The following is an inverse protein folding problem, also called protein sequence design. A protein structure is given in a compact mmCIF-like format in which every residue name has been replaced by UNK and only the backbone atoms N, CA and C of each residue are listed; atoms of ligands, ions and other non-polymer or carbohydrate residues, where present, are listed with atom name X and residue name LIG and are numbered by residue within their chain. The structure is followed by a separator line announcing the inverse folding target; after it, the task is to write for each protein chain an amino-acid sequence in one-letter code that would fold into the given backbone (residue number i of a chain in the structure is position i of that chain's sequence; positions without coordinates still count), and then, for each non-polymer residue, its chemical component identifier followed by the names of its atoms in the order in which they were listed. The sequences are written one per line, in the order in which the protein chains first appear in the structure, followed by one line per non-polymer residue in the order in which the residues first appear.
data_IF_220270085379
#
_entry.id   IF_220270085379
#
_cell.length_a   1.000
_cell.length_b   1.000
_cell.length_c   1.000
_cell.angle_alpha   90.00
_cell.angle_beta   90.00
_cell.angle_gamma   90.00
#
_symmetry.space_group_name_H-M   'P 1'
#
loop_
_entity.id
_entity.type
_entity.pdbx_description
1 polymer ?
#
# COMPACT_ATOMS: atom_id res chain seq x y z
N UNK A 1 5.22 -17.48 -1.79
CA UNK A 1 4.63 -15.49 -1.43
C UNK A 1 5.56 -15.08 -2.18
N UNK A 2 5.63 -13.77 -2.94
CA UNK A 2 6.71 -12.61 -3.30
C UNK A 2 7.45 -12.29 -2.28
N UNK A 3 8.73 -12.39 -2.46
CA UNK A 3 9.66 -11.87 -1.27
C UNK A 3 9.86 -10.85 -1.24
N UNK A 4 9.74 -9.55 -2.22
CA UNK A 4 9.59 -8.17 -2.27
C UNK A 4 8.20 -7.89 -1.64
N UNK A 5 7.37 -8.55 -1.55
CA UNK A 5 5.83 -8.27 -0.85
C UNK A 5 6.21 -8.26 1.07
N UNK A 6 6.62 -9.88 0.94
CA UNK A 6 7.04 -9.95 2.24
C UNK A 6 7.86 -8.68 2.87
N UNK A 7 9.08 -8.22 2.12
CA UNK A 7 9.68 -7.31 2.85
C UNK A 7 9.39 -6.24 3.06
N UNK A 8 8.02 -5.48 2.08
CA UNK A 8 7.65 -3.98 2.54
C UNK A 8 6.69 -4.05 3.50
N UNK A 9 5.89 -5.66 3.75
CA UNK A 9 5.18 -5.66 5.06
C UNK A 9 6.39 -5.34 6.34
N UNK A 10 7.09 -5.97 6.20
CA UNK A 10 8.52 -6.12 7.29
C UNK A 10 8.71 -4.60 7.63
N UNK A 11 8.93 -4.12 6.53
CA UNK A 11 9.66 -2.43 6.56
C UNK A 11 8.27 -1.51 7.18
N UNK A 12 7.35 -2.02 6.98
CA UNK A 12 6.15 -0.98 7.11
C UNK A 12 5.89 -1.64 9.03
N UNK A 13 6.65 -2.76 9.29
CA UNK A 13 5.66 -3.19 10.71
C UNK A 13 7.13 -2.23 11.29
N UNK A 14 7.94 -2.22 10.82
CA UNK A 14 9.75 -1.50 11.53
C UNK A 14 9.07 -0.36 12.07
N UNK A 15 8.43 0.66 10.90
CA UNK A 15 8.38 2.15 10.89
C UNK A 15 7.10 2.23 12.01
N UNK A 16 6.24 1.33 11.60
CA UNK A 16 5.17 1.85 12.76
C UNK A 16 5.87 1.64 14.57
N UNK A 17 6.32 0.40 14.76
CA UNK A 17 6.72 0.75 15.71
C UNK A 17 7.69 1.52 16.12
N UNK A 18 8.67 2.19 15.69
CA UNK A 18 9.63 3.10 15.80
C UNK A 18 8.43 4.53 15.92
N UNK A 19 7.18 5.34 15.27
CA UNK A 19 6.22 6.03 15.39
C UNK A 19 5.14 5.30 16.64
N UNK A 20 5.26 4.48 17.54
CA UNK A 20 4.57 4.44 18.61
C UNK A 20 3.52 3.36 18.05
N UNK A 21 3.16 3.07 17.42
CA UNK A 21 1.84 1.83 16.95
C UNK A 21 2.31 0.18 17.58
N UNK A 22 1.39 -0.09 17.57
CA UNK A 22 1.75 -2.08 17.92
C UNK A 22 1.52 -2.56 16.28
N UNK A 23 2.08 -3.66 15.42
CA UNK A 23 1.11 -4.20 14.66
C UNK A 23 0.88 -5.77 14.98
N UNK A 24 -0.39 -5.97 13.85
CA UNK A 24 -0.88 -7.05 14.28
C UNK A 24 -1.60 -7.89 12.45
N UNK A 25 -1.00 -8.94 11.96
CA UNK A 25 -1.13 -9.66 11.03
C UNK A 25 -2.39 -10.36 11.05
N UNK A 26 -3.41 -10.14 10.36
CA UNK A 26 -4.60 -10.95 10.30
C UNK A 26 -4.69 -12.51 10.28
N UNK A 27 -5.21 -13.16 10.82
CA UNK A 27 -4.88 -14.11 10.68
C UNK A 27 -5.67 -15.27 9.31
N UNK A 28 -6.85 -14.68 9.01
CA UNK A 28 -7.22 -14.72 7.63
C UNK A 28 -6.16 -14.54 6.51
N UNK A 29 -6.43 -15.03 5.53
CA UNK A 29 -5.67 -14.84 4.02
C UNK A 29 -6.82 -14.17 3.15
N UNK A 30 -7.88 -14.25 3.50
CA UNK A 30 -9.19 -13.38 2.76
C UNK A 30 -9.57 -12.36 2.35
N UNK A 31 -8.81 -11.39 3.55
CA UNK A 31 -8.80 -9.77 3.63
C UNK A 31 -7.88 -9.34 2.78
N UNK A 32 -8.30 -8.14 2.25
CA UNK A 32 -7.23 -7.15 1.73
C UNK A 32 -6.56 -6.60 2.14
N UNK A 33 -6.39 -6.80 3.94
CA UNK A 33 -5.58 -5.97 5.28
C UNK A 33 -4.31 -7.36 4.80
N UNK A 34 -3.21 -5.98 5.19
CA UNK A 34 -1.77 -6.80 5.21
C UNK A 34 -1.84 -6.88 6.55
N UNK A 35 -1.81 -6.10 7.33
CA UNK A 35 -1.38 -5.50 8.70
C UNK A 35 -2.47 -4.26 9.46
N UNK A 36 -2.76 -4.59 10.39
CA UNK A 36 -3.48 -3.51 11.40
C UNK A 36 -2.58 -3.45 12.20
N UNK A 37 -2.90 -1.91 12.39
CA UNK A 37 -1.87 -1.00 13.73
C UNK A 37 -2.64 -0.49 14.52
N UNK A 38 -2.24 -0.08 16.12
CA UNK A 38 -3.09 0.50 16.88
C UNK A 38 -2.16 1.17 17.82
N UNK A 39 -2.85 2.01 17.85
CA UNK A 39 -1.95 3.16 19.17
C UNK A 39 -2.81 2.85 20.74
N UNK A 40 -2.47 3.37 21.40
CA UNK A 40 -2.90 2.96 23.03
C UNK A 40 -4.18 4.18 23.11
N UNK A 41 -5.30 3.74 22.94
CA UNK A 41 -6.52 4.63 23.36
C UNK A 41 -7.30 5.46 22.00
N UNK A 42 -6.75 4.45 20.84
CA UNK A 42 -7.14 4.47 19.38
C UNK A 42 -7.14 3.73 19.08
N UNK A 43 -9.02 3.35 17.86
CA UNK A 43 -9.30 2.26 17.47
C UNK A 43 -8.00 1.96 16.45
N UNK A 44 -7.83 0.35 16.16
CA UNK A 44 -7.02 0.33 15.23
C UNK A 44 -7.38 0.46 13.75
N UNK A 45 -6.43 0.32 12.69
CA UNK A 45 -6.44 0.68 11.38
C UNK A 45 -6.07 0.05 10.61
N UNK A 46 -7.01 -0.51 9.51
CA UNK A 46 -6.02 -1.47 8.43
C UNK A 46 -5.36 -1.03 7.64
N UNK A 47 -4.60 -2.03 7.12
CA UNK A 47 -3.14 -1.06 5.91
C UNK A 47 -2.89 -2.69 5.14
N UNK A 48 -3.40 -1.76 3.65
CA UNK A 48 -2.53 -2.67 3.12
C UNK A 48 -1.53 -2.01 2.29
N UNK A 49 -0.64 -2.77 2.36
CA UNK A 49 1.06 -2.72 1.82
C UNK A 49 1.23 -3.18 0.62
N UNK A 50 2.14 -1.86 -0.19
CA UNK A 50 2.23 -2.91 -1.44
C UNK A 50 3.68 -1.95 -2.07
N UNK A 51 4.25 -2.35 -2.68
CA UNK A 51 5.41 -1.91 -3.47
C UNK A 51 5.34 -1.15 -4.24
N UNK A 52 5.84 0.11 -4.24
CA UNK A 52 5.75 0.97 -5.92
C UNK A 52 6.81 0.42 -7.03
N UNK A 53 6.33 0.14 -7.85
CA UNK A 53 7.19 -0.03 -9.48
C UNK A 53 7.91 0.96 -9.57
N UNK A 54 9.50 1.30 -9.76
CA UNK A 54 10.11 2.50 -10.62
C UNK A 54 9.46 2.24 -12.27
N UNK A 55 9.24 3.39 -12.89
CA UNK A 55 8.50 3.34 -14.04
C UNK A 55 9.96 3.99 -14.80
N UNK A 56 10.65 2.92 -15.69
CA UNK A 56 11.81 3.00 -15.96
C UNK A 56 12.24 3.28 -17.51
N UNK A 57 11.24 4.01 -18.24
CA UNK A 57 10.74 4.20 -19.62
C UNK A 57 10.71 6.10 -19.76
N UNK A 58 11.10 7.00 -19.57
CA UNK A 58 11.68 8.12 -18.87
C UNK A 58 12.50 9.09 -18.45
N UNK A 59 13.51 8.52 -19.27
CA UNK A 59 15.08 9.31 -18.20
C UNK A 59 15.17 10.40 -18.34
N UNK A 60 13.98 11.41 -19.30
CA UNK A 60 14.51 13.19 -19.42
C UNK A 60 13.43 13.66 -18.21
N UNK A 61 12.86 12.33 -17.21
CA UNK A 61 12.13 13.01 -16.48
C UNK A 61 12.23 12.55 -14.75
N UNK A 62 11.73 13.66 -13.99
CA UNK A 62 12.06 12.65 -12.74
C UNK A 62 11.30 11.41 -12.55
N UNK A 63 12.12 10.55 -11.64
CA UNK A 63 11.95 9.08 -11.34
C UNK A 63 10.22 9.38 -11.09
N UNK A 64 9.65 8.45 -11.39
CA UNK A 64 8.15 8.33 -11.28
C UNK A 64 8.02 6.57 -10.69
N UNK A 65 7.47 6.57 -9.77
CA UNK A 65 6.74 5.12 -8.89
C UNK A 65 5.47 4.92 -9.33
N UNK A 66 4.80 3.62 -9.62
CA UNK A 66 2.98 3.60 -9.87
C UNK A 66 2.90 2.42 -8.64
N UNK A 67 1.79 2.32 -8.54
CA UNK A 67 1.10 1.42 -7.58
C UNK A 67 -0.22 1.13 -8.32
N UNK A 68 -0.47 -0.26 -8.00
CA UNK A 68 -2.00 -0.38 -8.68
C UNK A 68 -2.76 -0.73 -7.59
N UNK A 69 -4.08 -0.05 -7.47
CA UNK A 69 -5.50 0.45 -6.34
C UNK A 69 -6.06 -0.86 -6.74
N UNK A 70 -5.88 -2.06 -6.77
CA UNK A 70 -6.75 -3.41 -6.75
C UNK A 70 -5.44 -5.11 -6.78
N UNK A 71 -6.15 -5.89 -7.12
CA UNK A 71 -5.63 -7.09 -6.88
C UNK A 71 -5.25 -7.39 -8.34
N UNK A 72 -4.69 -8.43 -8.87
CA UNK A 72 -4.48 -8.98 -9.96
C UNK A 72 -4.74 -10.40 -9.53
N UNK A 73 -5.33 -11.11 -9.75
CA UNK A 73 -5.35 -12.67 -9.95
C UNK A 73 -4.49 -13.58 -11.31
N UNK A 74 -3.96 -13.87 -10.98
CA UNK A 74 -2.65 -14.62 -11.89
C UNK A 74 -2.92 -15.73 -12.18
N UNK A 75 -4.39 -16.60 -11.26
CA UNK A 75 -4.57 -17.87 -11.71
C UNK A 75 -5.14 -18.09 -12.50
N UNK A 76 -6.22 -16.86 -12.57
CA UNK A 76 -7.33 -16.78 -13.58
C UNK A 76 -6.86 -17.10 -14.81
N UNK A 77 -7.03 -17.34 -16.11
CA UNK A 77 -6.78 -17.30 -17.14
C UNK A 77 -8.17 -16.56 -17.99
N UNK A 78 -7.55 -15.68 -18.64
CA UNK A 78 -8.74 -14.86 -19.64
C UNK A 78 -8.23 -15.39 -20.91
N UNK A 79 -9.33 -15.36 -21.90
CA UNK A 79 -9.20 -15.93 -23.71
C UNK A 79 -7.82 -15.45 -24.27
N UNK A 80 -7.09 -14.01 -23.78
CA UNK A 80 -5.95 -13.90 -24.18
C UNK A 80 -4.73 -13.99 -23.49
N UNK A 81 -4.87 -14.81 -22.13
CA UNK A 81 -3.98 -15.11 -21.30
C UNK A 81 -3.82 -13.93 -20.15
N UNK A 82 -4.57 -12.93 -20.35
CA UNK A 82 -4.15 -11.72 -19.49
C UNK A 82 -4.41 -11.81 -17.70
N UNK A 83 -3.99 -11.36 -17.15
CA UNK A 83 -4.47 -11.62 -15.54
C UNK A 83 -5.61 -10.60 -15.40
N UNK A 84 -6.87 -11.20 -14.53
CA UNK A 84 -7.78 -10.61 -14.30
C UNK A 84 -7.38 -9.49 -13.22
N UNK A 85 -7.45 -8.24 -13.58
CA UNK A 85 -7.46 -7.26 -12.62
C UNK A 85 -8.67 -6.91 -11.84
N UNK A 86 -8.56 -6.39 -10.38
CA UNK A 86 -9.40 -6.06 -9.68
C UNK A 86 -9.93 -5.09 -8.75
N UNK A 87 -10.20 -4.24 -8.86
CA UNK A 87 -10.38 -2.58 -8.13
C UNK A 87 -10.38 -3.17 -6.78
N UNK A 88 -10.12 -2.71 -5.74
CA UNK A 88 -10.42 -2.50 -4.15
C UNK A 88 -11.78 -1.92 -4.24
N UNK A 89 -12.69 -2.93 -3.37
CA UNK A 89 -13.68 -2.10 -2.43
C UNK A 89 -13.89 -0.60 -1.86
N UNK A 90 -14.74 -0.17 -1.89
CA UNK A 90 -14.88 1.27 -1.04
C UNK A 90 -14.36 0.58 0.54
N UNK A 91 -14.62 -0.20 1.39
CA UNK A 91 -13.88 -0.51 2.74
C UNK A 91 -12.91 -1.76 3.14
N UNK A 92 -12.50 -2.18 1.62
CA UNK A 92 -11.60 -3.10 2.01
C UNK A 92 -10.63 -2.81 3.39
N UNK A 93 -10.35 -1.66 3.20
CA UNK A 93 -8.87 -1.57 4.24
C UNK A 93 -9.67 0.15 4.47
N UNK A 94 -8.52 0.66 5.56
CA UNK A 94 -8.41 2.02 5.47
C UNK A 94 -7.47 2.78 5.06
N UNK A 95 -5.94 2.40 5.17
CA UNK A 95 -4.65 2.96 4.30
C UNK A 95 -4.49 2.30 3.52
N UNK A 96 -3.77 2.38 2.35
CA UNK A 96 -2.95 1.82 1.19
C UNK A 96 -1.30 2.80 1.53
N UNK A 97 -0.41 1.65 2.06
CA UNK A 97 0.77 1.90 2.29
C UNK A 97 1.47 1.50 1.36
N UNK A 98 2.33 2.58 0.73
CA UNK A 98 3.36 1.84 -0.66
C UNK A 98 5.07 2.35 0.01
N UNK A 99 5.27 1.63 -0.72
CA UNK A 99 6.85 1.18 -0.11
C UNK A 99 7.53 1.93 -1.64
N UNK A 100 8.24 2.81 -1.70
CA UNK A 100 9.43 3.16 -2.25
C UNK A 100 10.71 2.98 -2.10
N UNK A 101 11.07 1.50 -2.39
CA UNK A 101 12.23 0.83 -1.85
C UNK A 101 13.63 1.70 -2.17
N UNK A 102 13.62 2.11 -3.35
CA UNK A 102 14.86 3.01 -4.24
C UNK A 102 14.99 4.08 -2.66
N UNK A 103 14.26 4.69 -2.10
CA UNK A 103 14.94 5.14 -1.37
C UNK A 103 14.51 5.33 0.00
N UNK A 104 13.91 3.98 0.35
CA UNK A 104 13.16 3.46 1.90
C UNK A 104 12.52 4.76 2.29
N UNK A 105 11.37 4.90 1.75
CA UNK A 105 10.39 6.05 2.12
C UNK A 105 8.67 5.42 1.84
N UNK A 106 8.19 6.08 2.76
CA UNK A 106 6.79 5.59 2.39
C UNK A 106 5.53 6.68 1.96
N UNK A 107 4.68 6.11 0.74
CA UNK A 107 3.79 7.35 0.62
C UNK A 107 2.13 6.48 0.98
N UNK A 108 1.75 6.81 1.38
CA UNK A 108 -0.12 6.60 2.36
C UNK A 108 -0.77 7.57 1.71
N UNK A 109 -2.10 6.56 1.44
CA UNK A 109 -3.45 7.37 1.17
C UNK A 109 -4.54 6.60 2.07
N UNK A 110 -5.26 7.17 2.14
CA UNK A 110 -6.68 6.78 2.25
C UNK A 110 -7.46 6.14 1.51
N UNK A 111 -7.94 5.09 1.21
CA UNK A 111 -8.31 4.41 0.58
C UNK A 111 -9.80 5.00 -0.01
N UNK A 112 -10.15 5.72 0.82
CA UNK A 112 -11.57 6.50 0.50
C UNK A 112 -11.33 7.68 -0.70
N UNK A 113 -10.41 8.13 -0.74
CA UNK A 113 -9.54 8.73 -1.56
C UNK A 113 -9.07 8.83 -2.90
N UNK A 114 -8.86 7.28 -2.88
CA UNK A 114 -8.26 6.55 -3.75
C UNK A 114 -8.87 5.33 -4.62
N UNK A 115 -10.12 5.50 -4.04
CA UNK A 115 -11.34 4.13 -4.36
C UNK A 115 -11.58 4.94 -5.78
N UNK A 116 -12.03 3.32 -6.75
CA UNK A 116 -12.03 3.75 -7.91
C UNK A 116 -10.80 4.08 -8.78
N UNK A 117 -9.74 4.11 -8.58
CA UNK A 117 -8.62 4.35 -9.56
C UNK A 117 -7.90 2.95 -9.60
N UNK A 118 -7.76 2.91 -11.04
CA UNK A 118 -6.67 1.63 -11.37
C UNK A 118 -5.36 1.47 -10.66
N UNK A 119 -4.84 3.05 -10.76
CA UNK A 119 -3.80 3.37 -10.26
C UNK A 119 -3.43 4.41 -9.42
N UNK A 120 -2.28 4.35 -9.06
CA UNK A 120 -1.45 5.66 -8.71
C UNK A 120 -0.27 5.88 -8.79
N UNK A 121 0.23 7.18 -8.95
CA UNK A 121 1.36 7.55 -9.39
C UNK A 121 2.13 8.52 -8.49
N UNK A 122 3.82 8.76 -8.20
CA UNK A 122 4.55 10.02 -7.79
C UNK A 122 6.05 9.63 -8.36
N UNK A 123 6.46 11.01 -8.14
CA UNK A 123 7.83 11.18 -8.52
C UNK A 123 8.31 12.07 -7.34
N UNK A 124 9.56 12.26 -7.54
CA UNK A 124 10.73 12.32 -6.56
C UNK A 124 10.39 13.67 -5.75
N UNK A 125 9.36 14.62 -6.19
CA UNK A 125 9.29 15.64 -5.86
C UNK A 125 7.87 15.53 -4.49
N UNK A 126 6.88 14.27 -4.63
CA UNK A 126 5.97 14.33 -3.68
C UNK A 126 6.42 13.77 -2.49
N UNK A 127 5.55 14.30 -1.81
CA UNK A 127 5.46 14.81 0.16
C UNK A 127 5.67 12.77 0.36
N UNK A 128 6.85 12.19 0.85
CA UNK A 128 7.50 11.29 1.28
C UNK A 128 7.11 10.98 3.02
N UNK A 129 7.06 9.93 3.47
CA UNK A 129 6.64 9.52 4.84
C UNK A 129 5.61 10.21 5.46
N UNK A 130 4.21 10.49 4.99
CA UNK A 130 3.45 11.04 5.73
C UNK A 130 2.56 10.51 6.33
N UNK A 131 2.95 9.80 7.68
CA UNK A 131 2.75 9.01 8.38
C UNK A 131 1.56 9.75 9.55
N UNK A 132 1.62 11.24 9.15
CA UNK A 132 0.93 11.77 9.96
C UNK A 132 -0.72 11.53 9.06
N UNK A 133 -0.67 11.12 7.90
CA UNK A 133 -2.42 10.62 7.57
C UNK A 133 -3.14 9.44 8.85
N UNK A 134 -2.32 9.31 9.15
CA UNK A 134 -2.81 7.95 10.06
C UNK A 134 -3.36 8.81 11.86
N UNK A 135 -2.90 10.11 11.66
CA UNK A 135 -3.89 10.92 12.72
C UNK A 135 -5.28 11.27 12.45
N UNK A 136 -5.53 11.36 11.21
CA UNK A 136 -6.66 11.80 10.90
C UNK A 136 -7.71 10.54 10.34
N UNK A 137 -7.39 9.39 9.98
CA UNK A 137 -8.07 8.21 10.08
C UNK A 137 -9.49 8.20 10.75
N UNK A 138 -9.06 7.96 12.21
CA UNK A 138 -10.20 8.34 13.04
C UNK A 138 -11.16 9.29 13.66
N UNK A 139 -10.64 10.08 13.16
CA UNK A 139 -11.34 11.99 13.11
C UNK A 139 -12.91 11.72 12.56
#
# INVERSE_FOLDING_TARGET
MNSSGSLAEIAFIHECYKRGFKAFIPYSHDTKTDVIIKRTGEPPISVQVKKGTLQKNKPHLTQTWKALVGSAKSSTRRCNGTPRFTKYKAHAFDVLAVYIQEHDKWVLHRLADIVGKASIRWNDDHDADNFDLLDTINQ
#
